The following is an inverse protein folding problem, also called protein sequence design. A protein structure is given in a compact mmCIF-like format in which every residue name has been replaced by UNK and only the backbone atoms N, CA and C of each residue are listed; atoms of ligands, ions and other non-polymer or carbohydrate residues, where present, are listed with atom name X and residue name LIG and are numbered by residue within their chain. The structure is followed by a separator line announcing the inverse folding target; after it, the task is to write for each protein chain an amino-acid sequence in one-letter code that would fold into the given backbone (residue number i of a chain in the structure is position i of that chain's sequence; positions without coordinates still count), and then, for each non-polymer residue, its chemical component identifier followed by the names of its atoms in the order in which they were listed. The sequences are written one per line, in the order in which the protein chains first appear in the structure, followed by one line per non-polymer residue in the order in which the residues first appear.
data_IF_996525867346
#
_entry.id   IF_996525867346
#
_cell.length_a   1.000
_cell.length_b   1.000
_cell.length_c   1.000
_cell.angle_alpha   90.00
_cell.angle_beta   90.00
_cell.angle_gamma   90.00
#
_symmetry.space_group_name_H-M   'P 1'
#
loop_
_entity.id
_entity.type
_entity.pdbx_description
1 polymer ?
#
# COMPACT_ATOMS: atom_id res chain seq x y z
N UNK A 1 24.51 -8.81 -25.62
CA UNK A 1 23.60 -9.49 -24.44
C UNK A 1 22.31 -8.33 -24.21
N UNK A 2 22.91 -7.03 -24.65
CA UNK A 2 21.15 -6.05 -24.04
C UNK A 2 19.80 -6.51 -24.61
N UNK A 3 20.15 -6.65 -26.13
CA UNK A 3 18.85 -6.91 -26.74
C UNK A 3 17.95 -8.53 -26.31
N UNK A 4 18.66 -9.47 -25.86
CA UNK A 4 18.09 -10.46 -25.26
C UNK A 4 17.21 -10.23 -23.93
N UNK A 5 17.98 -9.43 -23.15
CA UNK A 5 17.47 -9.48 -21.51
C UNK A 5 15.97 -8.14 -21.79
N UNK A 6 16.36 -7.14 -22.81
CA UNK A 6 15.12 -5.80 -22.93
C UNK A 6 13.87 -6.79 -24.03
N UNK A 7 14.07 -7.92 -24.20
CA UNK A 7 12.80 -8.98 -24.84
C UNK A 7 12.20 -9.73 -23.56
N UNK A 8 13.27 -10.21 -23.06
CA UNK A 8 12.50 -11.06 -22.10
C UNK A 8 11.68 -10.06 -20.28
N UNK A 9 12.27 -8.73 -20.45
CA UNK A 9 11.68 -8.35 -19.34
C UNK A 9 10.28 -7.49 -20.36
N UNK A 10 10.10 -7.55 -21.76
CA UNK A 10 8.63 -6.98 -22.36
C UNK A 10 7.92 -8.31 -22.06
N UNK A 11 8.42 -9.64 -22.18
CA UNK A 11 7.35 -10.72 -22.67
C UNK A 11 7.41 -11.18 -21.10
N UNK A 12 8.07 -10.68 -20.14
CA UNK A 12 7.17 -10.88 -18.85
C UNK A 12 6.14 -10.08 -18.25
N UNK A 13 6.67 -8.52 -18.97
CA UNK A 13 5.36 -7.26 -18.23
C UNK A 13 4.04 -7.67 -19.03
N UNK A 14 4.38 -8.16 -20.09
CA UNK A 14 2.74 -8.21 -21.17
C UNK A 14 2.46 -10.09 -20.25
N UNK A 15 3.21 -10.84 -19.55
CA UNK A 15 2.58 -11.85 -19.14
C UNK A 15 1.73 -11.38 -18.05
N UNK A 16 2.11 -10.62 -17.13
CA UNK A 16 1.42 -9.99 -15.76
C UNK A 16 0.63 -9.03 -16.32
N UNK A 17 0.68 -8.34 -17.60
CA UNK A 17 -0.85 -7.42 -17.65
C UNK A 17 -1.45 -8.55 -18.09
N UNK A 18 -1.53 -9.42 -18.71
CA UNK A 18 -2.41 -10.37 -19.89
C UNK A 18 -3.34 -10.84 -18.67
N UNK A 19 -2.42 -11.63 -17.49
CA UNK A 19 -2.95 -12.22 -16.52
C UNK A 19 -3.72 -11.39 -15.28
N UNK A 20 -2.99 -10.33 -15.19
CA UNK A 20 -3.86 -9.30 -13.53
C UNK A 20 -5.07 -9.17 -14.52
N UNK A 21 -5.68 -8.75 -16.04
CA UNK A 21 -6.61 -8.92 -16.90
C UNK A 21 -7.58 -9.90 -17.02
N UNK A 22 -6.89 -11.14 -16.71
CA UNK A 22 -8.00 -11.82 -17.01
C UNK A 22 -8.12 -12.73 -15.51
N UNK A 23 -7.65 -12.36 -14.51
CA UNK A 23 -7.43 -12.66 -12.91
C UNK A 23 -8.82 -11.95 -12.42
N UNK A 24 -8.35 -10.46 -12.94
CA UNK A 24 -9.87 -9.54 -12.85
C UNK A 24 -11.07 -9.95 -13.34
N UNK A 25 -11.15 -10.09 -14.92
CA UNK A 25 -12.29 -10.55 -15.40
C UNK A 25 -13.23 -12.19 -14.87
N UNK A 26 -12.43 -12.96 -14.58
CA UNK A 26 -13.09 -13.84 -14.52
C UNK A 26 -12.05 -14.96 -13.08
N UNK A 27 -11.60 -14.45 -12.54
CA UNK A 27 -10.76 -14.90 -11.14
C UNK A 27 -9.39 -16.14 -11.51
N UNK A 28 -8.77 -16.26 -10.22
CA UNK A 28 -7.78 -17.00 -10.33
C UNK A 28 -8.22 -18.90 -10.75
N UNK A 29 -9.03 -19.03 -10.19
CA UNK A 29 -9.53 -20.57 -10.78
C UNK A 29 -10.03 -20.71 -11.74
N UNK A 30 -10.49 -19.93 -12.59
CA UNK A 30 -10.88 -19.73 -14.27
C UNK A 30 -10.09 -19.81 -15.22
N UNK A 31 -8.88 -19.20 -14.63
CA UNK A 31 -7.93 -18.74 -15.51
C UNK A 31 -6.56 -19.79 -15.68
N UNK A 32 -6.70 -19.80 -16.72
CA UNK A 32 -5.41 -21.15 -17.55
C UNK A 32 -3.79 -20.51 -17.89
N UNK A 33 -3.13 -21.18 -18.33
CA UNK A 33 -2.13 -21.23 -18.82
C UNK A 33 -2.11 -20.69 -20.42
N UNK A 34 -2.93 -21.21 -20.42
CA UNK A 34 -3.21 -21.37 -22.41
C UNK A 34 -4.27 -19.84 -22.38
N UNK A 35 -5.01 -19.52 -21.43
CA UNK A 35 -6.18 -17.96 -21.63
C UNK A 35 -4.79 -17.06 -21.59
N UNK A 36 -3.98 -17.05 -21.03
CA UNK A 36 -2.89 -16.11 -20.89
C UNK A 36 -2.20 -16.18 -21.44
N UNK A 37 -1.22 -17.16 -22.60
CA UNK A 37 -0.48 -17.37 -23.48
C UNK A 37 -1.35 -16.64 -24.87
N UNK A 38 -2.45 -17.72 -24.86
CA UNK A 38 -3.34 -17.02 -26.21
C UNK A 38 -3.50 -15.10 -26.34
N UNK A 39 -3.68 -14.76 -24.75
CA UNK A 39 -4.01 -13.54 -24.60
C UNK A 39 -2.63 -12.54 -24.90
N UNK A 40 -1.50 -13.07 -25.07
CA UNK A 40 -0.37 -12.36 -25.59
C UNK A 40 0.39 -12.99 -26.89
N UNK A 41 -0.03 -13.85 -27.46
CA UNK A 41 -0.01 -14.36 -29.30
C UNK A 41 1.09 -15.31 -28.76
N UNK A 42 1.31 -15.77 -27.55
CA UNK A 42 2.50 -16.77 -27.59
C UNK A 42 1.74 -18.08 -27.21
N UNK A 43 2.60 -19.37 -27.59
CA UNK A 43 2.70 -20.44 -27.07
C UNK A 43 2.06 -20.92 -25.41
N UNK A 44 2.27 -22.04 -25.08
CA UNK A 44 2.07 -22.19 -23.51
C UNK A 44 3.33 -22.65 -22.98
N UNK A 45 3.83 -22.84 -23.71
CA UNK A 45 5.30 -23.49 -23.18
C UNK A 45 6.43 -22.59 -23.65
N UNK A 46 6.09 -20.97 -24.15
CA UNK A 46 6.98 -19.85 -23.81
C UNK A 46 6.37 -19.52 -22.04
N UNK A 47 5.23 -19.44 -21.26
CA UNK A 47 5.43 -19.04 -20.67
C UNK A 47 5.80 -19.83 -19.18
N UNK A 48 5.93 -21.37 -19.67
CA UNK A 48 6.58 -22.10 -18.64
C UNK A 48 8.56 -21.60 -18.59
N UNK A 49 8.67 -21.28 -19.74
CA UNK A 49 10.12 -20.80 -19.52
C UNK A 49 10.09 -19.22 -18.34
N UNK A 50 9.19 -18.73 -18.06
CA UNK A 50 9.33 -17.49 -17.41
C UNK A 50 8.32 -18.10 -15.83
N UNK A 51 7.69 -18.74 -15.73
CA UNK A 51 6.70 -19.28 -14.51
C UNK A 51 6.60 -21.18 -14.69
N UNK A 52 6.68 -21.51 -13.52
CA UNK A 52 6.13 -22.92 -13.58
C UNK A 52 5.03 -23.26 -13.77
N UNK A 53 3.63 -22.02 -13.34
CA UNK A 53 2.74 -21.98 -13.26
C UNK A 53 1.95 -21.04 -13.20
N UNK A 54 0.76 -20.78 -13.14
CA UNK A 54 -0.25 -19.47 -13.35
C UNK A 54 -0.54 -19.28 -11.85
N UNK A 55 -0.23 -20.11 -10.67
CA UNK A 55 -0.15 -19.47 -9.00
C UNK A 55 1.00 -18.57 -8.74
N UNK A 56 2.48 -18.77 -9.56
CA UNK A 56 3.73 -18.07 -9.53
C UNK A 56 2.97 -16.74 -10.68
N UNK A 57 2.52 -17.41 -11.48
CA UNK A 57 2.16 -15.53 -12.16
C UNK A 57 1.42 -15.12 -11.13
N UNK A 58 0.22 -15.60 -10.50
CA UNK A 58 -0.51 -14.56 -9.72
C UNK A 58 0.01 -13.66 -8.34
N UNK A 59 1.38 -14.66 -8.00
CA UNK A 59 1.88 -13.89 -6.91
C UNK A 59 3.33 -13.26 -7.53
N UNK A 60 3.19 -13.05 -9.19
CA UNK A 60 4.22 -11.72 -9.16
C UNK A 60 3.52 -10.70 -10.10
N UNK A 61 2.07 -11.22 -10.43
CA UNK A 61 0.83 -9.80 -10.23
C UNK A 61 0.74 -9.13 -8.86
N UNK A 62 0.70 -9.78 -7.73
CA UNK A 62 0.37 -9.07 -6.63
C UNK A 62 1.53 -8.84 -5.69
N UNK A 63 3.07 -8.91 -6.46
CA UNK A 63 3.60 -8.23 -5.96
C UNK A 63 4.32 -6.51 -6.45
N UNK A 64 3.83 -6.97 -8.08
CA UNK A 64 3.74 -5.77 -8.99
C UNK A 64 2.68 -5.10 -8.61
N UNK A 65 1.38 -5.20 -7.76
CA UNK A 65 0.44 -4.02 -7.62
C UNK A 65 0.97 -3.99 -6.24
N UNK A 66 1.65 -4.50 -5.13
CA UNK A 66 1.90 -3.82 -4.22
C UNK A 66 3.09 -3.07 -4.19
N UNK A 67 4.19 -3.28 -5.17
CA UNK A 67 5.24 -2.52 -5.69
C UNK A 67 4.61 -0.95 -6.06
N UNK A 68 3.88 -0.92 -7.07
CA UNK A 68 2.95 0.09 -7.54
C UNK A 68 2.52 1.02 -6.49
N UNK A 69 1.77 0.01 -5.60
CA UNK A 69 0.86 1.17 -4.47
C UNK A 69 1.98 1.32 -3.31
N UNK A 70 2.91 0.56 -3.08
CA UNK A 70 3.98 1.56 -1.91
C UNK A 70 4.84 2.52 -2.71
N UNK A 71 5.42 2.21 -4.24
CA UNK A 71 5.19 3.65 -4.81
C UNK A 71 4.72 4.78 -5.03
N UNK A 72 3.68 4.72 -5.07
CA UNK A 72 2.45 5.98 -5.49
C UNK A 72 2.38 6.90 -3.86
N UNK A 73 2.82 5.62 -2.43
CA UNK A 73 2.49 6.12 -1.65
C UNK A 73 3.64 7.45 -1.25
N UNK A 74 4.56 6.57 -1.51
CA UNK A 74 5.83 7.28 -1.28
C UNK A 74 6.29 8.65 -2.06
N UNK A 75 5.45 8.28 -3.60
CA UNK A 75 5.82 9.95 -4.05
C UNK A 75 5.09 10.68 -3.68
N UNK A 76 3.32 10.28 -3.25
CA UNK A 76 2.70 11.33 -2.58
C UNK A 76 2.91 12.21 -1.23
N UNK A 77 3.47 11.03 -0.53
CA UNK A 77 4.54 11.63 0.80
C UNK A 77 5.36 12.33 0.90
N UNK A 78 5.93 12.28 -0.05
CA UNK A 78 7.72 12.84 -0.52
C UNK A 78 7.39 14.43 -0.96
N UNK A 79 5.82 14.46 -1.69
CA UNK A 79 5.60 15.70 -2.29
C UNK A 79 4.82 16.80 -1.12
N UNK A 80 4.58 16.33 -0.03
CA UNK A 80 4.60 17.46 1.26
C UNK A 80 5.60 17.98 1.63
N UNK A 81 5.50 18.61 2.30
CA UNK A 81 6.62 19.84 2.67
C UNK A 81 7.03 19.60 4.49
N UNK A 82 5.89 19.49 5.44
CA UNK A 82 5.48 19.15 6.67
C UNK A 82 5.52 17.72 6.82
N UNK A 83 5.91 16.98 8.20
CA UNK A 83 6.20 16.03 9.01
C UNK A 83 4.33 15.50 9.12
N UNK A 84 3.35 16.53 9.31
CA UNK A 84 1.67 16.59 9.58
C UNK A 84 1.31 15.89 8.00
N UNK A 85 1.79 16.74 7.12
CA UNK A 85 0.80 17.10 6.02
C UNK A 85 1.94 15.50 5.03
N UNK A 86 3.13 14.71 5.13
CA UNK A 86 3.29 14.08 4.87
C UNK A 86 2.51 12.56 5.86
N UNK A 87 2.48 12.54 6.46
CA UNK A 87 1.03 11.58 7.66
C UNK A 87 -0.22 11.71 6.79
N UNK A 88 -1.02 13.09 6.66
CA UNK A 88 -1.96 12.96 5.81
C UNK A 88 -1.92 12.38 4.73
N UNK A 89 -0.86 12.85 3.60
CA UNK A 89 -0.47 12.17 2.22
C UNK A 89 -0.60 11.03 2.65
N UNK A 90 0.16 10.01 3.54
CA UNK A 90 0.37 8.69 3.59
C UNK A 90 -1.11 8.07 3.42
N UNK A 91 -1.82 8.01 4.37
CA UNK A 91 -2.94 8.21 5.28
C UNK A 91 -4.12 7.95 3.92
N UNK A 92 -4.39 9.14 3.49
CA UNK A 92 -5.26 9.87 2.07
C UNK A 92 -4.63 8.71 1.06
N UNK A 93 -3.58 8.68 0.50
CA UNK A 93 -3.20 7.78 -0.91
C UNK A 93 -3.67 6.14 -0.45
N UNK A 94 -2.99 5.83 0.87
CA UNK A 94 -3.54 4.49 1.21
C UNK A 94 -4.86 3.93 1.14
N UNK A 95 -5.38 5.11 1.36
CA UNK A 95 -7.36 4.81 1.64
C UNK A 95 -7.89 4.76 0.10
N UNK A 96 -7.04 5.54 -0.90
CA UNK A 96 -7.42 6.24 -2.07
C UNK A 96 -7.67 4.67 -2.49
N UNK A 97 -6.27 4.08 -2.33
CA UNK A 97 -5.79 2.61 -3.72
C UNK A 97 -6.32 1.69 -2.66
N UNK A 98 -6.58 1.50 -2.18
CA UNK A 98 -7.94 0.19 -1.26
C UNK A 98 -8.48 0.28 -1.53
N UNK A 99 -9.61 1.44 -1.71
CA UNK A 99 -11.10 1.79 -2.30
C UNK A 99 -11.09 0.95 -3.82
N UNK A 100 -9.69 1.62 -4.49
CA UNK A 100 -9.65 1.02 -6.13
C UNK A 100 -9.70 -0.38 -6.30
N UNK A 101 -8.85 -0.89 -4.81
CA UNK A 101 -7.99 -2.43 -5.40
C UNK A 101 -9.53 -3.12 -4.46
N UNK A 102 -10.21 -2.14 -3.68
CA UNK A 102 -11.93 -3.47 -3.24
C UNK A 102 -12.48 -3.30 -4.60
N UNK A 103 -12.70 -2.37 -5.36
CA UNK A 103 -13.79 -2.66 -6.06
C UNK A 103 -13.37 -3.59 -7.74
N UNK A 104 -11.93 -3.87 -7.56
CA UNK A 104 -11.44 -5.16 -8.68
C UNK A 104 -11.26 -6.46 -7.81
N UNK A 105 -11.88 -6.91 -6.53
CA UNK A 105 -11.49 -7.59 -5.45
C UNK A 105 -12.83 -8.54 -5.38
N UNK A 106 -13.96 -8.39 -6.08
CA UNK A 106 -15.12 -9.23 -5.36
C UNK A 106 -15.01 -10.72 -6.34
N UNK A 107 -14.52 -10.63 -7.18
CA UNK A 107 -14.11 -12.04 -8.09
C UNK A 107 -12.88 -13.02 -7.40
N UNK A 108 -12.09 -12.12 -6.98
CA UNK A 108 -10.47 -12.05 -6.51
C UNK A 108 -10.76 -13.03 -4.84
N UNK A 109 -11.68 -12.68 -4.01
CA UNK A 109 -12.04 -12.84 -2.56
C UNK A 109 -12.15 -14.07 -2.64
N UNK A 110 -13.22 -14.84 -3.62
CA UNK A 110 -13.09 -16.14 -3.17
C UNK A 110 -12.09 -17.32 -3.60
N UNK A 111 -10.92 -17.19 -4.07
CA UNK A 111 -9.76 -17.69 -4.58
C UNK A 111 -8.41 -17.16 -3.47
N UNK A 112 -8.55 -15.88 -2.84
CA UNK A 112 -7.37 -15.71 -2.16
C UNK A 112 -7.27 -16.57 -0.64
N UNK A 113 -8.62 -16.96 -0.69
CA UNK A 113 -8.66 -17.88 0.95
C UNK A 113 -7.82 -18.90 0.85
N UNK A 114 -7.43 -19.38 -0.62
CA UNK A 114 -6.57 -20.99 -0.82
C UNK A 114 -4.72 -20.50 -1.14
N UNK A 115 -4.99 -19.56 -1.24
CA UNK A 115 -3.25 -18.61 -1.33
C UNK A 115 -2.91 -17.41 0.05
N UNK A 116 -3.90 -18.03 1.19
CA UNK A 116 -3.61 -16.71 2.33
C UNK A 116 -2.01 -17.03 3.02
N UNK A 117 -1.62 -18.20 2.87
CA UNK A 117 0.07 -18.05 3.65
C UNK A 117 0.78 -17.13 2.59
N UNK A 118 0.89 -17.44 1.03
CA UNK A 118 1.49 -16.95 0.60
C UNK A 118 1.50 -15.67 0.12
N UNK A 119 0.19 -14.98 0.54
CA UNK A 119 -0.38 -13.61 0.57
C UNK A 119 0.17 -12.70 1.94
N UNK A 120 0.38 -13.76 2.87
CA UNK A 120 1.03 -12.62 4.12
C UNK A 120 2.10 -12.30 4.37
N UNK A 121 2.47 -12.78 3.18
CA UNK A 121 4.67 -13.31 3.55
C UNK A 121 4.97 -11.72 2.28
N UNK A 122 4.20 -11.57 1.36
CA UNK A 122 3.72 -10.64 0.47
C UNK A 122 3.12 -9.13 1.40
N UNK A 123 2.56 -9.43 2.22
CA UNK A 123 1.79 -8.13 2.70
C UNK A 123 2.77 -8.15 4.11
N UNK A 124 3.39 -8.61 4.75
CA UNK A 124 4.30 -8.36 5.90
C UNK A 124 5.47 -7.86 5.33
N UNK A 125 6.30 -7.93 4.15
CA UNK A 125 7.45 -6.88 3.43
C UNK A 125 6.43 -5.37 3.38
N UNK A 126 5.37 -5.25 2.37
CA UNK A 126 5.49 -4.35 2.42
C UNK A 126 4.78 -3.53 3.50
N UNK A 127 4.02 -3.77 4.82
CA UNK A 127 3.80 -3.56 6.32
C UNK A 127 4.99 -3.37 6.61
N UNK A 128 6.09 -3.79 6.74
CA UNK A 128 7.46 -3.36 6.77
C UNK A 128 8.02 -2.20 6.25
N UNK A 129 7.67 -2.11 5.23
CA UNK A 129 8.23 -0.79 4.38
C UNK A 129 7.46 0.39 4.44
N UNK A 130 6.13 0.39 5.18
CA UNK A 130 5.18 1.21 5.29
C UNK A 130 5.78 1.75 6.61
N UNK A 131 5.89 1.13 7.64
CA UNK A 131 6.10 1.42 9.20
C UNK A 131 7.47 1.75 9.18
N UNK A 132 8.30 1.53 8.19
CA UNK A 132 9.83 2.34 8.34
C UNK A 132 9.79 3.84 7.18
N UNK A 133 8.15 3.78 6.58
CA UNK A 133 8.48 4.79 5.43
C UNK A 133 7.62 6.09 7.01
N UNK A 134 6.89 5.39 7.71
CA UNK A 134 5.99 6.42 9.06
C UNK A 134 6.74 6.79 9.96
N UNK A 135 8.14 6.10 10.29
CA UNK A 135 9.05 6.30 10.95
C UNK A 135 9.95 7.56 11.09
N UNK A 136 10.52 7.31 9.49
CA UNK A 136 11.02 8.52 8.98
C UNK A 136 10.80 9.35 9.14
N UNK A 137 9.48 9.59 8.74
CA UNK A 137 8.16 10.81 8.88
C UNK A 137 8.23 11.84 9.92
N UNK A 138 8.18 10.72 11.11
CA UNK A 138 8.08 11.12 12.61
C UNK A 138 9.36 11.61 13.05
N UNK A 139 10.89 10.86 12.99
CA UNK A 139 11.58 11.13 13.06
C UNK A 139 12.63 12.49 12.54
N UNK A 140 11.82 12.77 11.21
CA UNK A 140 12.34 14.45 10.53
C UNK A 140 11.51 15.29 10.98
N UNK A 141 10.06 14.63 11.79
CA UNK A 141 9.29 15.78 11.94
C UNK A 141 9.58 16.18 13.94
N UNK A 142 10.16 15.24 14.33
CA UNK A 142 11.39 15.61 15.94
C UNK A 142 12.09 16.49 15.34
N UNK A 143 12.95 16.03 14.30
CA UNK A 143 14.55 16.59 14.22
C UNK A 143 13.87 18.51 14.36
N UNK A 144 12.59 18.90 12.55
CA UNK A 144 12.65 20.03 12.81
C UNK A 144 11.79 20.87 13.82
N UNK A 145 11.18 19.92 15.14
CA UNK A 145 9.98 20.71 15.92
C UNK A 145 9.05 20.55 15.74
N UNK A 146 8.32 19.87 14.87
CA UNK A 146 7.09 19.88 14.15
C UNK A 146 6.36 18.54 15.50
N UNK A 147 6.97 18.18 15.57
CA UNK A 147 6.63 17.31 16.95
C UNK A 147 7.57 16.82 18.00
N UNK A 148 7.00 16.88 19.56
CA UNK A 148 7.15 16.60 20.82
C UNK A 148 8.73 15.17 20.75
N UNK A 149 9.76 15.51 21.57
CA UNK A 149 11.07 14.53 21.70
C UNK A 149 10.24 13.03 21.81
N UNK A 150 10.51 12.11 21.76
CA UNK A 150 9.84 11.02 21.78
C UNK A 150 10.91 10.17 22.18
N UNK A 151 11.40 9.08 22.55
CA UNK A 151 12.23 8.09 22.70
C UNK A 151 11.96 6.79 21.20
N UNK A 152 13.01 6.16 20.71
CA UNK A 152 12.94 4.87 19.54
C UNK A 152 11.77 4.56 20.06
N UNK A 153 11.65 3.54 20.97
CA UNK A 153 10.73 2.70 21.33
C UNK A 153 9.21 3.05 20.96
N UNK A 154 9.05 4.25 21.17
CA UNK A 154 8.19 5.04 21.46
C UNK A 154 7.52 5.24 19.82
N UNK A 155 8.65 5.52 19.62
CA UNK A 155 8.41 6.16 17.73
C UNK A 155 8.30 4.85 16.72
N UNK A 156 8.81 3.65 17.50
CA UNK A 156 8.82 2.91 16.61
C UNK A 156 7.21 1.86 16.72
N UNK A 157 6.50 1.91 18.09
CA UNK A 157 5.32 1.60 18.85
C UNK A 157 4.67 2.14 17.72
N UNK A 158 4.57 3.89 17.78
CA UNK A 158 3.34 4.82 17.01
C UNK A 158 3.59 5.00 15.63
N UNK A 159 4.90 4.35 14.94
CA UNK A 159 4.94 4.20 13.17
C UNK A 159 3.86 2.80 13.22
N UNK A 160 3.88 1.62 14.08
CA UNK A 160 3.54 0.29 14.06
C UNK A 160 1.59 1.03 13.56
N UNK A 161 1.44 1.48 15.04
CA UNK A 161 0.17 2.35 15.62
C UNK A 161 -1.19 2.85 14.25
N UNK A 162 -0.09 3.58 13.73
CA UNK A 162 -0.43 4.41 12.63
C UNK A 162 -0.74 3.63 10.90
N UNK A 163 0.48 2.76 10.88
CA UNK A 163 -0.04 1.73 9.82
C UNK A 163 -0.84 0.91 10.18
N UNK A 164 -1.75 0.58 11.45
CA UNK A 164 -2.32 -0.65 11.68
C UNK A 164 -3.62 -0.02 11.53
N UNK A 165 -3.94 1.33 11.98
CA UNK A 165 -5.06 2.49 12.38
C UNK A 165 -5.52 2.76 11.02
N UNK A 166 -4.47 2.39 10.16
CA UNK A 166 -5.12 3.18 8.40
C UNK A 166 -5.32 1.93 8.04
N UNK A 167 -5.08 1.01 8.16
CA UNK A 167 -5.66 -0.61 7.61
C UNK A 167 -6.64 -0.75 8.43
N UNK A 168 -7.65 -0.47 9.66
CA UNK A 168 -8.68 -0.89 10.21
C UNK A 168 -9.71 -0.28 9.69
N UNK A 169 -9.10 0.99 8.82
CA UNK A 169 -10.22 2.20 8.15
C UNK A 169 -11.24 1.17 6.86
N UNK A 170 -9.86 0.52 6.25
CA UNK A 170 -10.55 -0.35 5.39
C UNK A 170 -11.83 -1.16 5.37
N UNK A 171 -12.00 -1.85 6.67
CA UNK A 171 -13.32 -2.47 6.82
C UNK A 171 -14.31 -1.57 6.54
N UNK A 172 -14.49 -0.36 7.54
CA UNK A 172 -15.76 0.55 7.50
C UNK A 172 -16.57 0.98 5.63
N UNK A 173 -15.47 1.11 4.95
CA UNK A 173 -15.16 1.39 3.15
C UNK A 173 -16.03 0.50 2.66
N UNK A 174 -15.82 -0.97 2.83
CA UNK A 174 -16.23 -2.22 2.06
C UNK A 174 -17.54 -1.94 2.46
N UNK A 175 -18.66 -1.48 3.80
CA UNK A 175 -19.54 -1.96 4.38
C UNK A 175 -20.93 0.07 3.97
N UNK A 176 -20.21 0.77 3.94
CA UNK A 176 -21.47 1.78 3.94
C UNK A 176 -20.90 3.15 2.95
N UNK A 177 -19.39 3.66 2.24
CA UNK A 177 -19.23 4.94 2.07
C UNK A 177 -19.24 5.06 0.69
N UNK A 178 -20.42 5.46 -0.08
CA UNK A 178 -20.48 5.86 -1.40
C UNK A 178 -20.14 7.32 -1.59
N UNK A 179 -19.94 8.17 -0.62
CA UNK A 179 -19.92 9.71 -0.27
C UNK A 179 -18.65 9.74 -1.28
N UNK A 180 -18.42 11.04 -2.12
CA UNK A 180 -17.12 11.41 -2.50
C UNK A 180 -16.52 12.38 -1.30
N UNK A 181 -15.37 12.43 -1.24
CA UNK A 181 -14.45 12.91 -0.39
C UNK A 181 -15.11 12.46 1.24
N UNK A 182 -15.67 11.85 1.98
CA UNK A 182 -15.42 10.95 3.33
C UNK A 182 -14.41 10.57 3.77
N UNK A 183 -13.43 9.70 2.92
CA UNK A 183 -12.08 9.32 3.15
C UNK A 183 -11.13 10.21 3.21
N UNK A 184 -10.78 11.43 3.25
CA UNK A 184 -10.13 12.46 3.42
C UNK A 184 -10.17 12.85 4.38
N UNK A 185 -11.49 13.30 4.62
CA UNK A 185 -11.85 14.18 5.92
C UNK A 185 -11.30 12.75 7.56
N UNK A 186 -12.13 11.77 7.00
CA UNK A 186 -11.78 10.56 7.81
C UNK A 186 -10.27 10.23 8.09
N UNK A 187 -9.37 10.48 6.91
CA UNK A 187 -7.73 10.53 7.09
C UNK A 187 -7.42 11.18 7.86
N UNK A 188 -7.51 12.46 7.25
CA UNK A 188 -7.25 13.88 8.10
C UNK A 188 -7.45 13.87 9.66
N UNK A 189 -8.95 13.01 9.91
CA UNK A 189 -9.38 13.34 10.90
C UNK A 189 -8.44 12.17 12.44
N UNK A 190 -8.08 11.42 11.70
CA UNK A 190 -7.07 10.49 12.30
C UNK A 190 -6.13 10.87 12.80
N UNK A 191 -5.33 11.38 11.60
CA UNK A 191 -4.21 12.10 11.56
C UNK A 191 -3.92 13.27 12.78
N UNK A 192 -4.80 13.80 12.48
CA UNK A 192 -5.40 15.22 13.84
C UNK A 192 -5.18 14.90 14.95
N UNK A 193 -5.95 13.52 15.04
CA UNK A 193 -5.78 12.91 16.80
C UNK A 193 -4.15 12.53 17.01
N UNK A 194 -4.05 11.73 16.20
CA UNK A 194 -2.34 11.52 16.89
C UNK A 194 -1.96 12.38 16.67
N UNK A 195 -1.48 13.57 15.73
CA UNK A 195 -0.69 14.18 15.92
C UNK A 195 -0.86 15.48 16.78
N UNK A 196 -2.06 15.62 17.03
CA UNK A 196 -2.28 16.39 18.22
C UNK A 196 -1.82 16.11 19.54
N UNK A 197 -1.91 14.73 20.05
CA UNK A 197 -1.02 14.11 21.02
C UNK A 197 0.43 13.90 20.35
N UNK A 198 1.08 14.11 20.00
CA UNK A 198 2.65 14.13 19.33
C UNK A 198 2.89 15.59 19.24
N UNK A 199 2.28 16.60 18.75
CA UNK A 199 2.72 18.19 18.82
C UNK A 199 3.50 18.43 19.18
N UNK A 200 3.92 19.62 19.01
CA UNK A 200 4.95 20.17 20.36
C UNK A 200 3.88 20.70 21.46
N UNK A 201 4.20 20.42 22.65
CA UNK A 201 4.07 21.22 24.12
C UNK A 201 3.60 22.29 24.23
N UNK A 202 2.61 23.18 23.84
CA UNK A 202 2.09 24.24 23.94
C UNK A 202 2.27 24.47 25.23
N UNK A 203 3.37 25.12 25.73
CA UNK A 203 3.77 25.55 27.22
C UNK A 203 3.01 26.76 27.20
N UNK A 204 2.15 26.39 28.34
CA UNK A 204 0.96 27.49 28.82
C UNK A 204 2.19 28.54 29.16
N UNK A 205 1.95 29.50 28.50
CA UNK A 205 3.00 30.91 29.07
C UNK A 205 1.52 31.58 29.95
N UNK A 206 0.52 31.30 30.43
CA UNK A 206 0.07 31.74 31.92
C UNK A 206 0.22 31.96 33.19
N UNK A 207 1.30 30.63 33.44
CA UNK A 207 2.02 30.90 34.57
C UNK A 207 3.26 31.62 34.74
N UNK A 208 3.47 32.62 33.66
CA UNK A 208 4.72 33.22 33.91
C UNK A 208 4.67 34.26 33.78
N UNK A 209 3.55 35.24 34.50
CA UNK A 209 2.49 36.49 34.58
C UNK A 209 1.94 36.46 35.92
N UNK A 210 2.25 35.43 36.94
CA UNK A 210 1.61 35.85 38.59
C UNK A 210 2.96 35.54 39.15
N UNK A 211 4.18 36.26 39.17
CA UNK A 211 5.29 36.62 40.07
C UNK A 211 5.93 37.84 39.61
#
# INVERSE_FOLDING_TARGET
MNDQHNRDEHVLADILTAARQLFEKQGLKKTTMDDIASRIGKCKSALYYYFAGKDEIFEAVVHQEMTEFFRQITIETNAELGSKEKLIAYCRTRLKKISELCNLNEVLKKDLIDFAGRMELIKKKYDTLQVALVKDIITVGIRRGEFRKMGEEFIESLSCLIVSASKSLEIPLRVDDRQPGSLNKRAEFIVNVMVDGIGPQKVAMAELASY
#
